data_IF_970336265732
#
_entry.id   IF_970336265732
#
_cell.length_a   1.000
_cell.length_b   1.000
_cell.length_c   1.000
_cell.angle_alpha   90.00
_cell.angle_beta   90.00
_cell.angle_gamma   90.00
#
_symmetry.space_group_name_H-M   'P 1'
#
loop_
_entity.id
_entity.type
_entity.pdbx_description
1 polymer ?
#
# COMPACT_ATOMS: atom_id res chain seq x y z
N UNK A 1 -35.71 29.78 29.65
CA UNK A 1 -35.85 28.27 30.10
C UNK A 1 -35.35 28.14 28.87
N UNK A 2 -34.11 27.53 28.99
CA UNK A 2 -32.72 26.89 27.87
C UNK A 2 -33.05 26.07 26.90
N UNK A 3 -33.16 26.18 25.69
CA UNK A 3 -32.81 25.34 24.96
C UNK A 3 -31.21 24.78 24.79
N UNK A 4 -31.39 23.47 25.25
CA UNK A 4 -30.23 22.74 24.88
C UNK A 4 -30.43 22.30 23.26
N UNK A 5 -29.32 22.52 22.68
CA UNK A 5 -28.40 22.64 21.47
C UNK A 5 -27.92 20.79 21.74
N UNK A 6 -29.18 20.13 21.29
CA UNK A 6 -28.48 18.72 21.48
C UNK A 6 -27.57 18.51 19.89
N UNK A 7 -26.18 18.06 20.64
CA UNK A 7 -24.86 17.92 20.40
C UNK A 7 -25.56 16.44 18.87
N UNK A 8 -25.18 16.75 17.48
CA UNK A 8 -24.66 16.54 16.64
C UNK A 8 -23.76 15.30 16.81
N UNK A 9 -24.32 14.06 17.17
CA UNK A 9 -23.61 12.86 17.65
C UNK A 9 -22.50 12.63 16.35
N UNK A 10 -21.11 12.53 16.68
CA UNK A 10 -19.90 12.21 16.29
C UNK A 10 -20.46 10.60 16.39
N UNK A 11 -20.90 9.86 14.87
CA UNK A 11 -21.07 8.32 14.99
C UNK A 11 -19.77 7.75 15.39
N UNK A 12 -19.60 7.79 16.26
CA UNK A 12 -18.55 6.33 16.60
C UNK A 12 -18.63 5.15 15.78
N UNK A 13 -18.17 5.08 14.87
CA UNK A 13 -17.61 3.55 14.28
C UNK A 13 -17.25 2.71 15.23
N UNK A 14 -18.00 2.47 15.84
CA UNK A 14 -17.44 1.35 17.11
C UNK A 14 -18.17 -0.23 16.38
N UNK A 15 -16.77 -0.87 16.06
CA UNK A 15 -17.27 -1.98 15.14
C UNK A 15 -17.81 -3.26 16.23
N UNK A 16 -18.72 -3.93 15.81
CA UNK A 16 -19.06 -5.01 17.06
C UNK A 16 -18.09 -5.92 16.70
N UNK A 17 -17.57 -6.63 17.81
CA UNK A 17 -17.00 -7.91 17.94
C UNK A 17 -17.36 -9.04 17.89
N UNK A 18 -18.71 -9.51 18.20
CA UNK A 18 -19.13 -10.72 17.65
C UNK A 18 -19.56 -10.95 16.53
N UNK A 19 -19.62 -9.67 15.29
CA UNK A 19 -19.75 -10.12 14.16
C UNK A 19 -18.42 -10.91 13.58
N UNK A 20 -17.28 -10.02 13.72
CA UNK A 20 -16.20 -11.11 13.58
C UNK A 20 -16.35 -12.19 13.79
N UNK A 21 -16.26 -12.98 14.96
CA UNK A 21 -16.30 -14.24 16.08
C UNK A 21 -16.98 -15.29 15.23
N UNK A 22 -18.55 -14.48 14.89
CA UNK A 22 -19.85 -15.47 14.32
C UNK A 22 -19.22 -15.85 13.21
N UNK A 23 -18.48 -15.26 12.08
CA UNK A 23 -18.17 -15.51 10.61
C UNK A 23 -16.87 -16.08 10.62
N UNK A 24 -16.00 -16.38 11.87
CA UNK A 24 -14.89 -16.84 11.67
C UNK A 24 -15.39 -18.41 12.54
N UNK A 25 -15.95 -18.36 13.12
CA UNK A 25 -16.59 -20.37 13.84
C UNK A 25 -18.22 -20.84 13.05
N UNK A 26 -18.88 -19.82 12.05
CA UNK A 26 -20.28 -20.44 11.07
C UNK A 26 -19.14 -20.77 9.56
N UNK A 27 -19.73 -22.39 9.29
CA UNK A 27 -18.97 -22.82 8.25
C UNK A 27 -19.43 -22.31 7.31
N UNK A 28 -19.25 -21.07 6.53
CA UNK A 28 -19.23 -20.30 5.55
C UNK A 28 -19.94 -20.53 4.29
N UNK A 29 -21.17 -20.67 4.20
CA UNK A 29 -22.46 -21.77 3.03
C UNK A 29 -22.19 -20.11 1.86
N UNK A 30 -21.06 -20.35 1.17
CA UNK A 30 -21.05 -19.15 0.18
C UNK A 30 -21.76 -19.74 -0.60
N UNK A 31 -22.82 -18.93 -1.27
CA UNK A 31 -23.58 -19.10 -3.12
C UNK A 31 -22.79 -19.13 -3.70
N UNK A 32 -22.32 -20.21 -4.42
CA UNK A 32 -22.00 -20.45 -5.96
C UNK A 32 -21.82 -19.51 -6.51
N UNK A 33 -22.02 -18.33 -6.52
CA UNK A 33 -22.15 -17.31 -7.59
C UNK A 33 -20.56 -16.56 -7.70
N UNK A 34 -19.86 -17.11 -8.39
CA UNK A 34 -18.61 -17.02 -8.94
C UNK A 34 -18.30 -15.89 -9.97
N UNK A 35 -17.48 -14.85 -9.44
CA UNK A 35 -17.37 -14.03 -10.49
C UNK A 35 -17.02 -14.90 -12.16
N UNK A 36 -16.25 -15.99 -11.79
CA UNK A 36 -16.20 -16.63 -13.15
C UNK A 36 -17.11 -17.06 -13.84
N UNK A 37 -18.65 -16.83 -13.08
CA UNK A 37 -19.86 -17.10 -13.95
C UNK A 37 -20.62 -16.43 -14.75
N UNK A 38 -20.05 -14.76 -14.62
CA UNK A 38 -20.33 -13.94 -15.57
C UNK A 38 -20.16 -14.02 -16.93
N UNK A 39 -20.49 -13.33 -17.66
CA UNK A 39 -21.06 -13.90 -19.36
C UNK A 39 -19.50 -13.22 -20.17
N UNK A 40 -19.16 -12.24 -19.49
CA UNK A 40 -17.83 -11.44 -19.47
C UNK A 40 -16.89 -11.40 -18.61
N UNK A 41 -15.86 -12.66 -18.15
CA UNK A 41 -15.10 -13.15 -16.92
C UNK A 41 -13.99 -11.64 -16.89
N UNK A 42 -13.35 -11.75 -18.06
CA UNK A 42 -12.16 -10.62 -18.05
C UNK A 42 -12.43 -9.58 -19.47
N UNK A 43 -11.92 -8.25 -18.80
CA UNK A 43 -11.48 -7.12 -19.97
C UNK A 43 -10.58 -6.60 -20.06
N UNK A 44 -9.95 -6.32 -21.70
CA UNK A 44 -8.84 -6.25 -22.11
C UNK A 44 -8.43 -4.56 -21.19
N UNK A 45 -7.84 -4.35 -20.62
CA UNK A 45 -7.06 -3.33 -19.93
C UNK A 45 -8.20 -1.84 -20.88
N UNK A 46 -7.53 -1.85 -22.15
CA UNK A 46 -8.18 -0.96 -23.07
C UNK A 46 -9.43 -0.65 -23.41
N UNK A 47 -10.51 -1.62 -23.12
CA UNK A 47 -11.52 -1.80 -23.25
C UNK A 47 -12.56 -1.06 -21.76
N UNK A 48 -11.79 -1.46 -21.12
CA UNK A 48 -12.30 -1.14 -19.49
C UNK A 48 -11.65 0.73 -19.51
N UNK A 49 -10.75 0.93 -19.92
CA UNK A 49 -10.85 2.37 -20.01
C UNK A 49 -11.70 3.27 -21.24
N UNK A 50 -11.87 2.94 -22.53
CA UNK A 50 -12.37 3.19 -23.07
C UNK A 50 -14.46 3.13 -22.52
N UNK A 51 -14.79 2.31 -21.64
CA UNK A 51 -15.53 2.46 -21.23
C UNK A 51 -16.79 3.29 -19.83
N UNK A 52 -14.93 3.08 -19.24
CA UNK A 52 -14.94 4.24 -18.34
C UNK A 52 -14.85 5.66 -18.82
N UNK A 53 -14.41 5.98 -19.79
CA UNK A 53 -14.49 7.24 -20.45
C UNK A 53 -15.46 7.61 -20.92
N UNK A 54 -16.54 6.25 -21.24
CA UNK A 54 -17.92 6.56 -21.30
C UNK A 54 -19.00 7.10 -20.53
N UNK A 55 -18.76 6.85 -19.06
CA UNK A 55 -19.68 6.82 -17.80
C UNK A 55 -19.33 8.57 -17.48
N UNK A 56 -20.57 9.43 -17.94
CA UNK A 56 -20.44 10.61 -16.94
C UNK A 56 -21.04 10.57 -15.81
N UNK A 57 -20.16 10.94 -14.30
CA UNK A 57 -20.71 10.95 -12.98
C UNK A 57 -22.08 11.49 -12.85
N UNK A 58 -22.72 10.84 -12.33
CA UNK A 58 -24.03 11.41 -12.31
C UNK A 58 -24.04 12.66 -11.13
N UNK A 59 -23.11 12.59 -10.46
CA UNK A 59 -23.19 13.35 -9.71
C UNK A 59 -22.11 15.04 -9.34
N UNK A 60 -21.65 15.41 -10.98
CA UNK A 60 -20.39 16.56 -11.17
C UNK A 60 -20.58 17.88 -10.46
N UNK A 61 -22.12 18.27 -10.53
CA UNK A 61 -22.37 19.58 -9.88
C UNK A 61 -22.36 19.47 -8.07
N UNK A 62 -22.32 18.40 -7.61
CA UNK A 62 -22.42 18.59 -6.12
C UNK A 62 -20.72 18.47 -5.57
N UNK A 63 -19.58 17.34 -7.00
CA UNK A 63 -19.18 16.97 -6.50
C UNK A 63 -18.12 18.38 -6.76
N UNK A 64 -18.29 19.18 -7.69
CA UNK A 64 -17.69 20.64 -8.04
C UNK A 64 -17.85 21.58 -7.00
N UNK A 65 -19.09 21.77 -6.14
CA UNK A 65 -19.21 22.50 -5.14
C UNK A 65 -18.39 22.21 -4.02
N UNK A 66 -18.65 20.78 -3.59
CA UNK A 66 -17.29 20.41 -2.71
C UNK A 66 -16.01 20.53 -2.90
N UNK A 67 -15.58 20.90 -3.90
CA UNK A 67 -14.24 20.81 -4.01
C UNK A 67 -13.68 22.19 -4.08
N UNK A 68 -14.80 23.23 -4.44
CA UNK A 68 -14.88 24.63 -4.13
C UNK A 68 -14.74 25.35 -2.65
N UNK A 69 -15.59 24.30 -1.94
CA UNK A 69 -15.01 24.29 -0.37
C UNK A 69 -13.88 24.08 0.65
N UNK A 70 -13.32 22.79 -0.03
CA UNK A 70 -12.04 22.34 -0.18
C UNK A 70 -10.95 23.57 -0.60
N UNK A 71 -11.25 23.74 -1.14
CA UNK A 71 -10.24 24.95 -1.79
C UNK A 71 -9.79 26.58 -1.31
N UNK A 72 -11.36 26.71 -0.56
CA UNK A 72 -11.40 27.94 0.69
C UNK A 72 -10.45 27.16 1.74
N UNK A 73 -9.82 26.48 1.65
CA UNK A 73 -9.60 25.68 3.27
C UNK A 73 -7.77 25.83 2.84
N UNK A 74 -7.30 26.69 1.76
CA UNK A 74 -5.86 26.47 1.17
C UNK A 74 -4.86 27.35 2.15
N UNK A 75 -5.89 28.23 2.24
CA UNK A 75 -5.19 29.46 3.56
C UNK A 75 -4.91 28.76 4.84
N UNK A 76 -5.78 27.83 5.47
CA UNK A 76 -5.92 27.42 6.30
C UNK A 76 -4.19 26.17 6.68
N UNK A 77 -4.35 25.46 5.04
CA UNK A 77 -3.27 24.26 5.02
C UNK A 77 -1.96 25.31 5.31
N UNK A 78 -1.93 26.73 4.13
CA UNK A 78 -0.52 27.16 4.55
C UNK A 78 -0.08 27.57 5.93
N UNK A 79 -1.36 28.03 6.81
CA UNK A 79 -0.69 28.89 7.79
C UNK A 79 -0.21 27.17 8.78
N UNK A 80 -0.96 26.31 9.08
CA UNK A 80 -0.28 25.10 9.59
C UNK A 80 1.06 24.34 9.35
N UNK A 81 1.41 24.67 7.91
CA UNK A 81 2.28 24.15 6.93
C UNK A 81 3.44 25.20 7.75
N UNK A 82 3.22 26.67 7.84
CA UNK A 82 4.36 27.65 8.66
C UNK A 82 4.17 27.37 10.15
N UNK A 83 3.69 26.71 10.79
CA UNK A 83 3.72 26.12 12.30
C UNK A 83 4.19 25.20 12.32
N UNK A 84 4.64 24.31 11.22
CA UNK A 84 5.49 23.46 11.46
C UNK A 84 4.64 22.16 11.48
N UNK A 85 3.22 22.01 11.02
CA UNK A 85 2.78 21.19 11.43
C UNK A 85 2.39 20.69 9.77
N UNK A 86 2.48 18.84 9.95
CA UNK A 86 2.24 18.43 8.16
C UNK A 86 1.06 18.18 8.28
N UNK A 87 0.66 18.32 7.09
CA UNK A 87 -1.17 18.60 6.59
C UNK A 87 -1.61 17.03 6.09
N UNK A 88 -2.16 16.04 6.64
CA UNK A 88 -2.70 14.89 6.33
C UNK A 88 -3.62 14.94 5.67
N UNK A 89 -4.36 14.88 4.62
CA UNK A 89 -5.60 14.58 3.91
C UNK A 89 -6.13 13.21 4.42
N UNK A 90 -7.23 12.57 4.79
CA UNK A 90 -8.16 11.77 5.10
C UNK A 90 -9.29 12.06 4.00
N UNK A 91 -10.41 10.59 3.67
CA UNK A 91 -11.19 10.80 3.18
C UNK A 91 -11.46 10.03 1.79
N UNK A 92 -12.93 9.82 1.44
CA UNK A 92 -12.76 8.98 0.19
C UNK A 92 -13.02 9.57 -0.88
N UNK A 93 -12.28 8.96 -1.93
CA UNK A 93 -12.07 9.55 -3.33
C UNK A 93 -10.64 10.45 -3.55
N UNK A 94 -10.31 10.18 -4.93
CA UNK A 94 -9.27 10.85 -5.49
C UNK A 94 -9.18 12.25 -5.02
N UNK A 95 -8.07 12.28 -4.21
CA UNK A 95 -7.03 13.82 -3.85
C UNK A 95 -6.16 14.46 -4.92
N UNK A 96 -5.63 13.48 -5.59
CA UNK A 96 -5.02 14.17 -6.79
C UNK A 96 -4.90 15.54 -7.45
N UNK A 97 -6.14 15.81 -7.63
CA UNK A 97 -6.89 17.17 -8.46
C UNK A 97 -6.73 18.15 -7.86
N UNK A 98 -7.18 18.41 -6.12
CA UNK A 98 -6.91 18.70 -5.09
C UNK A 98 -5.35 19.26 -4.90
N UNK A 99 -4.78 18.81 -4.46
CA UNK A 99 -3.37 18.63 -3.94
C UNK A 99 -2.96 19.02 -4.98
N UNK A 100 -2.87 19.43 -6.66
CA UNK A 100 -2.05 19.78 -7.86
C UNK A 100 -3.10 21.12 -8.09
N UNK A 101 -3.74 21.23 -7.55
CA UNK A 101 -4.72 22.68 -7.36
C UNK A 101 -3.95 23.69 -6.24
N UNK A 102 -3.34 23.15 -5.17
CA UNK A 102 -2.95 23.53 -4.14
C UNK A 102 -1.50 24.02 -4.26
N UNK A 103 -1.24 23.22 -5.22
CA UNK A 103 0.36 23.65 -6.17
C UNK A 103 0.08 24.99 -7.11
N UNK A 104 -0.67 24.63 -7.95
CA UNK A 104 -1.06 25.97 -8.51
C UNK A 104 -1.50 26.73 -8.07
N UNK A 105 -2.23 26.95 -6.89
CA UNK A 105 -2.48 27.86 -6.13
C UNK A 105 -1.44 28.88 -5.27
N UNK A 106 -1.06 28.00 -4.45
CA UNK A 106 -0.08 28.60 -3.04
C UNK A 106 1.37 28.15 -3.58
N UNK A 107 1.86 27.52 -4.36
CA UNK A 107 2.69 26.78 -4.60
C UNK A 107 3.98 27.44 -5.59
N UNK A 108 3.34 28.49 -6.31
CA UNK A 108 3.88 28.89 -7.82
C UNK A 108 5.33 28.99 -7.13
N UNK A 109 5.72 29.88 -6.58
CA UNK A 109 6.93 30.68 -6.09
C UNK A 109 8.40 29.83 -5.11
N UNK A 110 7.74 28.63 -4.66
CA UNK A 110 8.59 27.57 -3.80
C UNK A 110 9.21 26.49 -4.55
N UNK A 111 10.23 25.84 -4.02
CA UNK A 111 10.18 24.38 -4.92
C UNK A 111 9.08 23.12 -3.64
N UNK A 112 8.88 22.74 -4.80
CA UNK A 112 7.72 22.27 -4.41
C UNK A 112 8.11 20.74 -5.36
N UNK A 113 8.50 19.43 -4.61
CA UNK A 113 8.65 17.89 -4.75
C UNK A 113 7.48 17.23 -4.49
N UNK A 114 7.22 16.67 -5.77
CA UNK A 114 5.58 15.49 -5.65
C UNK A 114 5.97 14.16 -5.75
N UNK A 115 5.44 13.50 -5.26
CA UNK A 115 5.44 12.29 -4.98
C UNK A 115 4.26 11.19 -5.25
N UNK A 116 4.60 10.31 -5.92
CA UNK A 116 3.52 9.24 -6.48
C UNK A 116 3.81 7.84 -5.46
N UNK A 117 3.20 8.16 -4.18
CA UNK A 117 3.09 6.65 -3.92
C UNK A 117 2.44 5.58 -4.34
N UNK A 118 1.73 5.79 -5.55
CA UNK A 118 0.94 4.55 -6.06
C UNK A 118 2.20 3.54 -7.09
N UNK A 119 2.23 4.43 -7.06
CA UNK A 119 3.89 3.71 -8.39
C UNK A 119 4.52 2.66 -7.77
N UNK A 120 4.53 1.34 -8.23
CA UNK A 120 5.12 0.47 -7.99
C UNK A 120 6.56 0.28 -7.79
N UNK A 121 7.08 1.56 -8.94
CA UNK A 121 8.55 1.24 -9.46
C UNK A 121 9.51 2.51 -8.59
N UNK A 122 8.78 3.47 -7.59
CA UNK A 122 9.25 4.27 -6.73
C UNK A 122 10.02 3.59 -5.58
N UNK A 123 11.47 4.18 -5.86
CA UNK A 123 12.16 3.78 -4.65
C UNK A 123 12.70 4.78 -3.64
N UNK A 124 12.75 4.86 -2.39
CA UNK A 124 12.90 6.14 -1.48
C UNK A 124 13.83 6.42 -2.01
N UNK A 125 15.31 5.83 -2.26
CA UNK A 125 16.78 6.28 -2.82
C UNK A 125 16.61 7.25 -3.99
N UNK A 126 15.72 6.94 -5.24
CA UNK A 126 15.39 8.36 -5.77
C UNK A 126 14.66 9.47 -5.62
N UNK A 127 14.28 9.02 -4.42
CA UNK A 127 13.09 10.21 -3.80
C UNK A 127 14.59 11.31 -3.02
N UNK A 128 15.41 10.57 -2.59
CA UNK A 128 16.65 11.42 -1.81
C UNK A 128 17.89 11.84 -2.45
N UNK A 129 17.74 10.50 -3.50
CA UNK A 129 18.91 11.40 -4.53
C UNK A 129 18.16 12.76 -5.64
N UNK A 130 16.56 12.28 -5.96
CA UNK A 130 16.46 13.86 -6.44
C UNK A 130 16.25 15.12 -5.17
N UNK A 131 16.23 15.04 -3.91
CA UNK A 131 16.71 16.23 -2.98
C UNK A 131 17.79 16.55 -3.13
N UNK A 132 18.93 15.65 -3.11
CA UNK A 132 20.25 15.97 -3.06
C UNK A 132 20.69 16.37 -4.07
N UNK A 133 20.23 16.04 -5.90
CA UNK A 133 20.49 16.44 -6.73
C UNK A 133 20.25 17.78 -7.41
N UNK A 134 18.58 17.91 -7.24
CA UNK A 134 17.87 19.01 -7.98
C UNK A 134 17.75 20.39 -7.05
N UNK A 135 17.96 19.75 -5.49
CA UNK A 135 17.71 20.84 -4.74
C UNK A 135 18.95 21.32 -3.74
N UNK A 136 19.87 20.33 -3.31
CA UNK A 136 21.21 20.63 -2.56
C UNK A 136 22.47 21.08 -3.53
N UNK A 137 21.95 20.45 -4.64
CA UNK A 137 23.38 20.59 -6.20
C UNK A 137 24.70 19.69 -5.24
N UNK A 138 24.60 18.95 -3.91
CA UNK A 138 25.24 18.56 -3.53
C UNK A 138 26.57 17.22 -4.32
N UNK A 139 27.57 17.39 -5.11
CA UNK A 139 27.90 16.19 -5.87
C UNK A 139 28.27 14.74 -4.98
N UNK A 140 28.10 14.68 -4.03
CA UNK A 140 28.12 13.16 -3.33
C UNK A 140 27.45 12.91 -2.39
N UNK A 141 26.07 11.58 -2.68
CA UNK A 141 25.70 11.71 -1.88
C UNK A 141 26.13 10.15 -1.12
N UNK A 142 25.81 9.74 0.11
CA UNK A 142 26.68 8.45 0.82
C UNK A 142 25.71 7.80 0.16
N UNK A 143 26.19 5.74 -0.37
CA UNK A 143 25.14 4.99 -0.52
C UNK A 143 24.37 4.78 0.29
N UNK A 144 24.78 4.97 1.88
CA UNK A 144 23.77 4.95 2.78
C UNK A 144 22.43 5.36 2.89
N UNK A 145 21.02 4.99 3.13
CA UNK A 145 20.46 5.88 3.38
C UNK A 145 20.27 7.22 4.29
N UNK A 146 20.68 6.49 5.95
CA UNK A 146 20.56 7.04 6.40
C UNK A 146 21.73 8.09 6.64
N UNK A 147 22.92 8.75 6.20
CA UNK A 147 23.72 9.03 6.29
C UNK A 147 23.38 10.27 5.44
N UNK A 148 22.64 9.98 4.00
CA UNK A 148 21.89 11.05 3.49
C UNK A 148 21.41 11.95 4.00
N UNK A 149 20.22 11.29 4.74
CA UNK A 149 19.42 12.00 5.71
C UNK A 149 20.05 12.72 6.50
N UNK A 150 21.35 12.62 7.22
CA UNK A 150 21.67 13.15 8.30
C UNK A 150 22.83 14.60 7.83
N UNK A 151 22.88 14.25 6.02
CA UNK A 151 23.34 15.19 5.38
C UNK A 151 22.48 16.22 4.78
N UNK A 152 21.64 15.67 4.71
CA UNK A 152 20.34 16.60 3.92
C UNK A 152 19.69 17.74 5.22
N UNK A 153 19.78 16.86 6.75
CA UNK A 153 19.40 17.31 7.83
C UNK A 153 20.53 18.28 8.60
N UNK A 154 21.89 18.33 7.83
CA UNK A 154 22.85 19.34 8.46
C UNK A 154 22.64 20.76 7.46
N UNK A 155 22.54 20.54 6.15
CA UNK A 155 22.59 21.48 4.95
C UNK A 155 21.08 22.52 5.08
N UNK A 156 20.02 21.31 5.51
CA UNK A 156 18.87 22.47 5.98
C UNK A 156 18.98 23.04 7.53
N UNK A 157 19.79 23.02 8.06
CA UNK A 157 20.10 23.41 9.04
C UNK A 157 21.30 24.94 9.14
N UNK A 158 21.98 24.94 7.90
CA UNK A 158 22.78 26.00 7.61
C UNK A 158 22.14 27.15 6.61
N UNK A 159 21.13 26.63 5.91
CA UNK A 159 20.51 27.30 5.36
C UNK A 159 18.70 27.52 5.53
N UNK A 160 18.41 28.79 6.40
CA UNK A 160 16.70 28.59 6.62
C UNK A 160 16.25 29.85 5.61
N UNK A 161 16.47 29.83 4.65
CA UNK A 161 15.86 30.78 3.77
C UNK A 161 15.42 29.73 3.08
N UNK A 162 15.77 28.24 2.86
CA UNK A 162 15.68 27.53 1.68
C UNK A 162 14.29 26.72 2.69
N UNK A 163 13.35 26.62 2.21
CA UNK A 163 12.24 25.77 2.21
C UNK A 163 11.55 25.03 1.23
N UNK A 164 11.18 23.80 1.26
CA UNK A 164 10.79 23.02 0.40
C UNK A 164 9.14 22.33 0.83
N UNK A 165 8.48 21.92 -0.18
CA UNK A 165 7.22 21.66 0.13
C UNK A 165 7.25 20.29 -0.61
N UNK A 166 7.04 19.40 0.49
CA UNK A 166 6.65 17.95 -0.05
C UNK A 166 5.41 17.46 -0.31
N UNK A 167 4.70 17.24 -1.30
CA UNK A 167 3.58 16.25 -1.50
C UNK A 167 3.71 15.47 -1.87
N UNK A 168 3.29 14.16 -0.97
CA UNK A 168 3.01 12.92 -0.72
C UNK A 168 1.53 12.37 -1.23
N UNK A 169 1.42 12.00 -2.44
CA UNK A 169 0.47 11.18 -3.16
C UNK A 169 0.36 9.62 -2.52
N UNK A 170 -0.78 9.39 -1.83
CA UNK A 170 -0.92 7.82 -1.26
C UNK A 170 0.45 7.36 -0.70
N UNK A 171 0.60 7.98 1.05
CA UNK A 171 1.78 7.33 1.66
C UNK A 171 1.54 6.15 2.23
N UNK A 172 0.32 5.81 2.03
CA UNK A 172 0.05 4.31 2.28
C UNK A 172 0.57 3.40 1.10
N UNK A 173 1.09 4.26 0.35
CA UNK A 173 1.69 2.86 -1.33
C UNK A 173 2.35 1.72 -0.84
N UNK A 174 2.25 0.69 -1.76
CA UNK A 174 3.01 -0.45 -1.72
C UNK A 174 4.45 -0.57 -1.80
N UNK A 175 4.81 0.73 -2.34
CA UNK A 175 6.17 0.95 -1.68
C UNK A 175 7.26 1.76 -0.38
N UNK A 176 5.92 2.84 -0.13
CA UNK A 176 5.65 3.39 0.88
C UNK A 176 5.71 2.92 1.90
N UNK A 177 4.97 2.06 2.81
CA UNK A 177 4.25 1.08 3.61
C UNK A 177 5.37 0.89 4.40
N UNK A 178 6.62 0.21 3.89
CA UNK A 178 7.44 -0.32 4.87
C UNK A 178 8.25 0.46 5.94
N UNK A 179 8.08 0.00 7.27
CA UNK A 179 8.62 0.48 8.19
C UNK A 179 10.01 1.68 8.29
N UNK A 180 10.84 1.43 7.69
CA UNK A 180 11.78 1.39 7.27
C UNK A 180 12.07 2.97 6.37
N UNK A 181 10.91 2.94 5.40
CA UNK A 181 10.75 4.14 4.93
C UNK A 181 9.57 5.36 5.42
N UNK A 182 8.94 4.47 6.17
CA UNK A 182 7.87 5.77 6.92
C UNK A 182 9.11 6.57 8.34
N UNK A 183 10.26 5.66 8.73
CA UNK A 183 10.81 5.99 9.30
C UNK A 183 11.74 6.93 9.24
N UNK A 184 11.99 6.95 7.24
CA UNK A 184 13.15 7.72 6.64
C UNK A 184 12.40 8.95 7.00
N UNK A 185 10.65 9.13 5.85
CA UNK A 185 10.02 10.34 5.85
C UNK A 185 9.70 10.79 7.29
N UNK A 186 9.47 10.56 8.69
CA UNK A 186 9.52 10.39 9.23
C UNK A 186 10.29 11.68 9.81
N UNK A 187 11.95 11.59 9.69
CA UNK A 187 12.99 11.88 9.92
C UNK A 187 12.97 13.65 9.16
N UNK A 188 12.59 13.81 7.79
CA UNK A 188 12.46 14.43 6.71
C UNK A 188 11.46 15.50 7.38
N UNK A 189 10.00 14.98 8.08
CA UNK A 189 9.10 15.57 8.07
C UNK A 189 9.24 16.54 9.89
N UNK A 190 10.55 16.08 10.04
CA UNK A 190 11.02 16.85 11.11
C UNK A 190 11.62 18.05 11.48
N UNK A 191 12.24 18.28 9.94
CA UNK A 191 12.98 19.43 9.69
C UNK A 191 12.17 20.63 9.46
N UNK A 192 12.40 21.62 10.02
CA UNK A 192 11.43 22.49 10.25
C UNK A 192 10.87 23.37 9.17
N UNK A 193 12.20 23.56 8.06
CA UNK A 193 12.70 23.58 6.41
C UNK A 193 11.15 22.87 5.95
N UNK A 194 11.31 21.97 6.00
CA UNK A 194 10.42 20.82 5.27
C UNK A 194 9.16 20.85 5.62
N UNK A 195 8.07 20.82 4.46
CA UNK A 195 6.76 21.38 4.82
C UNK A 195 6.45 20.03 4.32
N UNK A 196 5.54 18.99 4.96
CA UNK A 196 4.88 17.92 4.23
C UNK A 196 3.66 17.84 3.95
N UNK A 197 2.81 18.00 3.00
CA UNK A 197 1.50 17.66 2.81
C UNK A 197 1.32 16.01 2.13
N UNK A 198 0.70 15.04 2.95
CA UNK A 198 0.21 13.83 2.31
C UNK A 198 -1.30 13.72 2.72
N UNK A 199 -1.32 12.64 1.31
CA UNK A 199 -2.86 11.60 1.25
C UNK A 199 -3.06 10.72 1.60
N UNK A 200 -3.99 9.88 2.39
CA UNK A 200 -4.10 8.74 2.80
C UNK A 200 -5.38 8.40 2.52
N UNK A 201 -5.88 7.31 1.96
CA UNK A 201 -6.86 6.22 1.40
C UNK A 201 -6.75 4.95 2.05
N UNK A 202 -6.05 4.40 2.60
CA UNK A 202 -5.39 3.24 3.01
C UNK A 202 -6.56 3.41 4.58
N UNK A 203 -7.32 2.44 4.94
CA UNK A 203 -8.03 2.33 6.25
C UNK A 203 -7.55 1.93 7.34
N UNK A 204 -6.61 1.04 7.12
CA UNK A 204 -5.61 0.44 7.87
C UNK A 204 -4.09 1.62 8.12
N UNK A 205 -4.10 2.65 7.32
CA UNK A 205 -2.45 3.56 7.27
C UNK A 205 -2.51 4.14 9.08
N UNK A 206 -3.16 4.08 9.39
CA UNK A 206 -2.63 4.46 11.24
C UNK A 206 -1.61 3.54 11.92
N UNK A 207 -2.13 2.57 11.16
CA UNK A 207 -1.39 1.02 11.76
C UNK A 207 0.09 1.50 11.56
N UNK A 208 0.49 1.76 10.48
CA UNK A 208 1.68 2.28 9.99
C UNK A 208 3.04 3.25 11.24
N UNK A 209 1.84 3.60 11.58
CA UNK A 209 3.12 4.71 12.33
C UNK A 209 3.02 4.26 14.01
N UNK A 210 4.08 4.17 14.33
CA UNK A 210 4.47 4.17 15.63
C UNK A 210 4.55 5.33 16.31
N UNK A 211 4.35 5.64 18.04
CA UNK A 211 4.21 7.22 18.32
C UNK A 211 5.23 7.60 18.48
N UNK A 212 6.15 7.24 18.26
CA UNK A 212 7.85 8.37 17.47
C UNK A 212 7.51 8.58 16.65
N UNK A 213 6.79 8.08 15.16
CA UNK A 213 6.69 8.37 13.88
C UNK A 213 5.68 9.40 14.00
N UNK A 214 4.74 9.37 14.84
CA UNK A 214 3.59 10.16 14.39
C UNK A 214 4.27 11.43 15.47
N UNK A 215 5.00 11.65 16.73
CA UNK A 215 5.85 12.78 17.28
C UNK A 215 6.63 13.38 16.38
N UNK A 216 7.35 12.90 15.35
CA UNK A 216 7.98 13.53 14.49
C UNK A 216 6.98 14.19 13.35
N UNK A 217 6.33 13.75 12.62
CA UNK A 217 5.19 14.09 11.60
C UNK A 217 4.02 15.00 11.85
N UNK A 218 4.24 15.02 13.40
CA UNK A 218 2.98 16.15 13.73
C UNK A 218 2.17 16.39 13.04
N UNK A 219 1.12 15.24 12.81
CA UNK A 219 0.22 15.25 11.58
C UNK A 219 -0.87 16.42 12.19
N UNK A 220 -1.76 17.08 11.25
CA UNK A 220 -2.99 17.36 11.26
C UNK A 220 -3.66 17.31 10.31
N UNK A 221 -4.92 16.45 11.06
CA UNK A 221 -5.74 15.51 10.16
C UNK A 221 -6.83 16.32 9.18
N UNK A 222 -7.44 16.61 8.16
CA UNK A 222 -8.24 17.00 7.53
C UNK A 222 -8.75 16.11 6.75
N UNK A 223 -10.34 16.44 6.91
CA UNK A 223 -11.24 15.80 6.04
C UNK A 223 -11.59 16.35 4.61
N UNK A 224 -11.27 15.15 3.65
CA UNK A 224 -10.93 15.77 2.24
C UNK A 224 -11.79 14.79 1.72
N UNK A 225 -13.15 14.71 1.68
CA UNK A 225 -13.84 13.60 0.85
C UNK A 225 -14.48 14.36 -0.72
N UNK A 226 -13.71 13.74 -1.59
CA UNK A 226 -13.53 14.07 -2.62
C UNK A 226 -14.83 12.97 -3.68
N UNK A 227 -14.90 12.24 -3.50
CA UNK A 227 -16.04 11.51 -3.87
C UNK A 227 -15.55 11.12 -5.52
N UNK A 228 -13.78 11.89 -5.90
CA UNK A 228 -13.74 11.55 -7.55
C UNK A 228 -12.99 10.41 -7.35
N UNK A 229 -13.27 9.25 -8.68
CA UNK A 229 -12.87 8.91 -9.06
C UNK A 229 -11.19 7.94 -9.14
N UNK A 230 -10.94 7.08 -8.10
CA UNK A 230 -9.66 6.50 -7.97
C UNK A 230 -8.93 6.17 -10.11
N UNK A 231 -9.18 6.96 -10.77
CA UNK A 231 -8.53 6.70 -11.94
C UNK A 231 -6.89 6.53 -12.12
N UNK A 232 -5.86 7.11 -12.01
CA UNK A 232 -4.58 6.89 -11.58
C UNK A 232 -4.11 6.16 -10.77
N UNK A 233 -4.74 5.88 -9.54
CA UNK A 233 -4.27 4.79 -8.10
C UNK A 233 -4.90 3.66 -8.63
N UNK A 234 -5.61 3.57 -9.30
CA UNK A 234 -6.63 2.34 -9.51
C UNK A 234 -5.47 1.25 -11.24
N UNK A 235 -5.01 2.75 -11.78
CA UNK A 235 -4.04 1.89 -13.30
C UNK A 235 -3.36 1.29 -12.50
N UNK A 236 -2.20 1.07 -11.72
CA UNK A 236 -1.69 0.29 -11.33
C UNK A 236 -1.81 -1.07 -10.90
N UNK A 237 -2.53 -1.17 -9.95
CA UNK A 237 -3.83 -2.29 -8.89
C UNK A 237 -4.37 -3.19 -10.46
N UNK A 238 -3.27 -4.62 -9.12
CA UNK A 238 -4.03 -5.49 -9.85
C UNK A 238 -5.88 -5.28 -9.57
N UNK A 239 -7.00 -5.53 -10.50
CA UNK A 239 -7.98 -6.20 -10.65
C UNK A 239 -8.12 -7.84 -11.19
N UNK A 240 -8.94 -8.30 -10.69
CA UNK A 240 -9.56 -9.41 -11.05
C UNK A 240 -10.18 -9.55 -12.23
N UNK A 241 -10.88 -8.58 -12.87
CA UNK A 241 -11.24 -8.63 -13.82
C UNK A 241 -10.50 -8.24 -15.13
N UNK A 242 -9.01 -7.45 -14.88
CA UNK A 242 -8.43 -7.10 -15.83
C UNK A 242 -7.41 -7.99 -16.01
N UNK A 243 -7.01 -8.73 -16.93
CA UNK A 243 -6.16 -9.25 -18.01
C UNK A 243 -4.52 -8.47 -18.06
N UNK A 244 -4.00 -9.19 -16.48
CA UNK A 244 -2.31 -8.02 -16.80
C UNK A 244 -1.75 -9.55 -17.16
N UNK A 245 -0.53 -8.90 -18.19
CA UNK A 245 0.42 -9.72 -18.38
C UNK A 245 1.99 -10.43 -17.64
N UNK A 246 1.80 -11.20 -16.99
CA UNK A 246 3.42 -11.57 -16.40
C UNK A 246 3.64 -11.07 -15.33
N UNK A 247 4.82 -9.66 -15.55
CA UNK A 247 4.98 -9.30 -14.11
C UNK A 247 4.12 -8.99 -12.95
N UNK A 248 3.01 -8.54 -13.13
CA UNK A 248 1.87 -8.19 -11.82
C UNK A 248 1.17 -9.42 -10.99
N UNK A 249 0.97 -10.02 -11.43
CA UNK A 249 0.73 -11.30 -11.07
C UNK A 249 1.81 -12.05 -9.74
N UNK A 250 3.03 -11.41 -10.08
CA UNK A 250 3.74 -11.91 -9.41
C UNK A 250 3.65 -11.25 -7.01
N UNK A 251 3.02 -10.26 -7.82
CA UNK A 251 2.48 -9.42 -5.78
C UNK A 251 1.43 -10.13 -5.56
N UNK A 252 0.31 -10.71 -6.64
CA UNK A 252 -0.43 -11.33 -5.77
C UNK A 252 -0.26 -12.82 -5.58
N UNK A 253 0.72 -13.48 -6.60
CA UNK A 253 1.26 -14.56 -6.10
C UNK A 253 1.79 -14.84 -4.56
N UNK A 254 2.78 -13.41 -4.31
CA UNK A 254 3.57 -13.50 -2.88
C UNK A 254 2.63 -13.39 -2.35
N UNK A 255 1.73 -12.92 -1.92
CA UNK A 255 0.87 -12.74 -0.94
C UNK A 255 0.00 -14.05 -0.35
N UNK A 256 -0.53 -14.40 -1.81
CA UNK A 256 -0.89 -15.94 -1.91
C UNK A 256 0.23 -16.95 -1.29
N UNK A 257 0.90 -16.97 -1.85
CA UNK A 257 2.30 -17.88 -1.20
C UNK A 257 2.86 -17.98 0.06
N UNK A 258 2.96 -16.49 0.64
CA UNK A 258 2.96 -16.37 2.39
C UNK A 258 1.33 -16.89 2.94
N UNK A 259 0.55 -17.14 2.21
CA UNK A 259 -1.04 -17.79 2.87
C UNK A 259 -0.58 -18.98 2.60
N UNK A 260 -0.20 -19.68 1.60
CA UNK A 260 0.02 -21.48 1.37
C UNK A 260 0.30 -21.92 2.67
N UNK A 261 -0.01 -22.82 3.43
CA UNK A 261 0.48 -23.86 4.56
C UNK A 261 0.95 -24.81 3.64
N UNK A 262 2.64 -24.09 4.19
CA UNK A 262 4.02 -24.83 3.72
C UNK A 262 4.26 -25.84 4.43
N UNK A 263 4.99 -27.11 4.32
CA UNK A 263 4.91 -28.28 4.83
C UNK A 263 6.39 -28.11 5.57
N UNK A 264 6.84 -28.45 6.44
CA UNK A 264 8.11 -28.54 7.32
C UNK A 264 8.71 -30.13 6.69
N UNK A 265 10.16 -29.50 6.28
CA UNK A 265 10.85 -31.08 5.64
C UNK A 265 10.67 -32.16 6.74
N UNK A 266 10.81 -31.63 8.36
CA UNK A 266 10.88 -32.75 9.11
C UNK A 266 9.81 -33.35 9.04
N UNK A 267 8.15 -32.66 9.11
CA UNK A 267 7.32 -33.61 9.19
C UNK A 267 6.96 -34.71 7.70
N UNK A 268 7.23 -34.09 6.79
CA UNK A 268 7.54 -34.96 5.53
C UNK A 268 8.12 -36.21 5.37
N UNK A 269 9.55 -35.61 6.39
CA UNK A 269 10.76 -36.97 6.18
C UNK A 269 9.86 -37.89 7.59
N UNK A 270 9.58 -37.72 8.41
CA UNK A 270 9.04 -38.53 9.47
C UNK A 270 7.44 -39.38 8.35
N UNK A 271 6.64 -38.80 8.00
CA UNK A 271 5.58 -39.21 7.59
C UNK A 271 6.35 -40.49 6.17
N UNK A 272 7.36 -40.46 5.28
CA UNK A 272 8.04 -40.81 4.47
C UNK A 272 8.41 -41.96 5.41
N UNK A 273 9.19 -42.08 6.42
CA UNK A 273 9.88 -43.11 7.17
C UNK A 273 9.04 -44.13 7.70
N UNK A 274 7.51 -43.12 8.79
CA UNK A 274 6.53 -44.37 8.86
C UNK A 274 5.86 -44.99 7.38
N UNK A 275 5.66 -44.67 6.59
CA UNK A 275 5.47 -45.08 5.42
C UNK A 275 6.21 -46.29 4.92
N UNK A 276 7.95 -46.50 5.08
CA UNK A 276 8.49 -47.00 4.60
C UNK A 276 9.12 -46.75 3.30
N UNK A 277 8.33 -45.43 2.82
CA UNK A 277 9.03 -45.00 1.43
C UNK A 277 10.49 -44.60 1.40
N UNK A 278 10.92 -44.11 2.28
CA UNK A 278 12.69 -43.64 2.54
C UNK A 278 13.19 -44.34 3.28
N UNK A 279 14.38 -44.99 3.24
CA UNK A 279 15.48 -45.37 3.86
C UNK A 279 16.97 -44.46 4.42
N UNK A 280 16.26 -42.73 4.12
CA UNK A 280 17.91 -41.89 4.66
C UNK A 280 17.20 -40.31 4.23
N UNK A 281 17.52 -39.37 5.11
CA UNK A 281 17.43 -38.42 4.82
C UNK A 281 18.30 -37.67 3.32
N UNK A 282 19.19 -38.37 2.68
CA UNK A 282 19.81 -37.77 1.40
C UNK A 282 18.95 -39.32 0.16
N UNK A 283 18.04 -39.77 0.26
CA UNK A 283 17.49 -40.37 -0.33
C UNK A 283 15.92 -39.83 -0.68
N UNK A 284 15.77 -39.05 0.51
CA UNK A 284 14.34 -38.20 -0.02
C UNK A 284 14.96 -36.84 -0.41
N UNK A 285 16.43 -36.04 -0.12
CA UNK A 285 16.13 -35.05 -0.51
C UNK A 285 17.01 -35.14 -1.92
N UNK A 286 17.36 -36.22 -2.42
CA UNK A 286 17.96 -37.08 -3.85
C UNK A 286 16.36 -37.03 -4.71
N UNK A 287 15.45 -37.51 -3.99
CA UNK A 287 13.82 -37.43 -4.75
C UNK A 287 13.52 -35.93 -4.98
N UNK A 288 13.40 -35.19 -3.85
CA UNK A 288 12.81 -33.89 -3.79
C UNK A 288 13.51 -33.01 -4.79
N UNK A 289 14.95 -33.36 -5.25
CA UNK A 289 15.48 -32.55 -5.95
C UNK A 289 14.85 -32.77 -7.61
N UNK A 290 14.55 -33.94 -7.97
CA UNK A 290 14.21 -34.23 -8.97
C UNK A 290 12.56 -33.26 -9.14
N UNK A 291 12.08 -33.31 -8.28
CA UNK A 291 10.17 -32.67 -7.85
C UNK A 291 11.02 -31.09 -8.38
N UNK A 292 12.02 -30.46 -7.65
CA UNK A 292 12.20 -29.18 -7.52
C UNK A 292 12.87 -28.67 -9.22
N UNK A 293 13.42 -29.59 -9.95
CA UNK A 293 13.43 -29.38 -11.12
C UNK A 293 12.61 -29.39 -11.95
N UNK A 294 11.89 -29.76 -12.26
CA UNK A 294 10.55 -30.34 -12.74
C UNK A 294 9.56 -29.07 -12.18
N UNK A 295 10.25 -28.21 -11.20
CA UNK A 295 8.73 -27.41 -11.01
C UNK A 295 7.48 -28.03 -9.97
N UNK A 296 7.40 -28.95 -9.48
CA UNK A 296 6.17 -29.79 -8.85
C UNK A 296 6.34 -29.28 -7.14
N UNK A 297 7.33 -28.92 -7.17
CA UNK A 297 7.36 -28.58 -5.57
C UNK A 297 8.74 -27.11 -5.22
N UNK A 298 8.11 -26.48 -4.77
CA UNK A 298 9.05 -25.31 -4.38
C UNK A 298 9.92 -25.28 -2.46
N UNK A 299 11.32 -25.09 -2.77
CA UNK A 299 11.87 -24.91 -1.62
C UNK A 299 12.00 -23.64 -0.83
N UNK A 300 11.80 -23.15 0.64
CA UNK A 300 11.83 -22.65 1.08
C UNK A 300 12.85 -22.01 2.28
N UNK A 301 13.62 -21.54 2.52
CA UNK A 301 13.83 -21.63 4.01
C UNK A 301 13.74 -20.87 4.82
N UNK A 302 12.66 -21.07 6.04
CA UNK A 302 12.58 -20.11 7.08
C UNK A 302 13.63 -19.40 7.82
N UNK A 303 13.44 -18.23 8.82
CA UNK A 303 14.25 -17.40 9.23
C UNK A 303 14.53 -18.37 10.61
N UNK A 304 13.97 -19.39 10.88
CA UNK A 304 14.92 -19.92 12.28
C UNK A 304 15.27 -21.03 11.59
N UNK A 305 15.58 -21.16 10.40
CA UNK A 305 16.42 -22.32 9.66
C UNK A 305 15.93 -23.40 9.01
N UNK A 306 14.93 -23.82 9.59
CA UNK A 306 13.76 -25.02 8.77
C UNK A 306 13.38 -24.86 7.80
N UNK A 307 13.31 -25.92 7.04
CA UNK A 307 12.92 -26.09 5.79
C UNK A 307 11.65 -26.11 5.22
N UNK A 308 11.36 -25.43 4.21
CA UNK A 308 9.26 -25.12 4.22
C UNK A 308 9.87 -25.87 2.70
N UNK A 309 8.36 -26.73 2.31
CA UNK A 309 8.15 -27.55 1.10
C UNK A 309 6.82 -26.99 0.85
N UNK A 310 6.35 -26.41 -0.54
CA UNK A 310 5.27 -25.93 -0.71
C UNK A 310 5.11 -26.73 -2.20
N UNK A 311 3.79 -26.61 -2.71
CA UNK A 311 3.47 -26.88 -3.65
C UNK A 311 2.67 -26.04 -4.83
N UNK A 312 2.89 -25.59 -6.16
CA UNK A 312 2.58 -24.17 -6.11
C UNK A 312 1.56 -24.57 -7.10
N UNK A 313 0.75 -25.21 -6.80
CA UNK A 313 -0.78 -25.76 -7.52
C UNK A 313 -1.85 -25.77 -6.41
N UNK A 314 -3.02 -25.01 -6.72
CA UNK A 314 -4.36 -24.89 -6.61
C UNK A 314 -4.85 -25.85 -5.85
N UNK A 315 -5.68 -25.36 -4.62
CA UNK A 315 -6.47 -26.67 -3.54
C UNK A 315 -7.14 -27.79 -3.91
N UNK A 316 -7.91 -26.87 -4.83
CA UNK A 316 -9.13 -27.82 -6.09
C UNK A 316 -8.59 -28.53 -7.25
N UNK A 317 -7.37 -28.46 -7.79
CA UNK A 317 -6.67 -29.32 -8.98
C UNK A 317 -6.31 -30.06 -7.74
N UNK A 318 -5.13 -29.76 -6.73
CA UNK A 318 -4.80 -30.88 -6.04
C UNK A 318 -5.92 -32.07 -5.32
N UNK A 319 -7.12 -31.62 -5.02
CA UNK A 319 -7.80 -32.27 -4.23
C UNK A 319 -8.67 -33.45 -5.60
N UNK A 320 -8.96 -32.71 -6.65
CA UNK A 320 -9.20 -33.29 -7.88
C UNK A 320 -8.01 -34.52 -8.53
N UNK A 321 -7.12 -34.37 -7.78
CA UNK A 321 -5.75 -35.54 -8.53
C UNK A 321 -5.63 -36.27 -7.46
N UNK A 322 -5.59 -36.16 -5.85
CA UNK A 322 -6.08 -37.04 -5.07
C UNK A 322 -7.35 -38.19 -5.32
N UNK A 323 -8.17 -37.61 -5.68
CA UNK A 323 -9.88 -38.60 -5.76
C UNK A 323 -9.71 -39.50 -7.33
N UNK A 324 -8.69 -39.08 -8.05
CA UNK A 324 -8.20 -39.79 -9.50
C UNK A 324 -7.32 -40.74 -8.76
N UNK A 325 -6.63 -40.44 -7.81
CA UNK A 325 -5.36 -41.47 -7.68
C UNK A 325 -5.95 -42.63 -7.00
N UNK A 326 -7.16 -42.11 -6.10
CA UNK A 326 -7.94 -43.58 -4.93
C UNK A 326 -9.10 -44.41 -5.86
N UNK A 327 -9.05 -44.41 -7.28
CA UNK A 327 -10.18 -45.21 -7.84
C UNK A 327 -9.25 -45.62 -8.69
#
# INVERSE_FOLDING_TARGET
MSDEISDSSVATAVPEMEDFFSRSSSKVVTSNHTLNRLKTPRLAQGRLQHLLGKIEPSHKNAINSLCKEHESQFHKWMLALREGFSVILYGVGSKRILLQRFQDECLQDKPVLMVNGFFPSLTIKEMLDCITDDILELENCPVNVHECIDRIESEFRSDPQLELYFIVHNIDGPTLHTHKNQEILSRLARVDNIHLVASVDHINAPLIWDQKKLGRFNFLWWDVTSLLPYTSETSFETSMLVQHSGAVALASLRNVFQSLTSLPFRDLYWQCRESLLVSSDLALRAQLTEFLDHHLVKYRRSIDGSELLNIPVDHATLTQFVDQQEK
#
